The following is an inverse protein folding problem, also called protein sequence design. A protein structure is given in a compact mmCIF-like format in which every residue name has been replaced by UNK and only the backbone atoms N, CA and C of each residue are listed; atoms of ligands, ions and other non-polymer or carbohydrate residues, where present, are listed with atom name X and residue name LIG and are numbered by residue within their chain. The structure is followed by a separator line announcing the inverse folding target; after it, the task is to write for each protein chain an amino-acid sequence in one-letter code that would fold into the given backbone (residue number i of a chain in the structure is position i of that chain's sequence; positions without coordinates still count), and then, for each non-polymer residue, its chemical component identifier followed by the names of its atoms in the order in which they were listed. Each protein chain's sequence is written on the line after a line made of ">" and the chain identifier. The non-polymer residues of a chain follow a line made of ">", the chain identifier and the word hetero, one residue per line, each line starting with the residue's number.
data_IF_156319646949
#
_entry.id   IF_156319646949
#
_cell.length_a   1.000
_cell.length_b   1.000
_cell.length_c   1.000
_cell.angle_alpha   90.00
_cell.angle_beta   90.00
_cell.angle_gamma   90.00
#
_symmetry.space_group_name_H-M   'P 1'
#
loop_
_entity.id
_entity.type
_entity.pdbx_description
1 polymer ?
#
# COMPACT_ATOMS: atom_id res chain seq x y z
N UNK A 1 28.76 46.38 -8.13
CA UNK A 1 28.03 45.41 -7.61
C UNK A 1 28.24 44.41 -6.36
N UNK A 2 27.78 44.37 -5.70
CA UNK A 2 28.03 43.30 -4.64
C UNK A 2 27.73 42.31 -4.70
N UNK A 3 28.14 41.03 -4.25
CA UNK A 3 28.64 39.97 -4.98
C UNK A 3 26.67 38.61 -5.26
N UNK A 4 26.36 39.13 -3.84
CA UNK A 4 24.38 39.44 -3.87
C UNK A 4 23.75 39.54 -5.51
N UNK A 5 24.02 41.15 -5.30
CA UNK A 5 23.41 42.09 -6.66
C UNK A 5 23.85 41.29 -7.99
N UNK A 6 24.94 40.75 -8.28
CA UNK A 6 25.32 40.24 -9.22
C UNK A 6 25.24 38.88 -9.31
N UNK A 7 24.70 38.08 -8.32
CA UNK A 7 23.95 36.31 -8.51
C UNK A 7 22.79 36.82 -8.28
N UNK A 8 22.00 37.57 -8.23
CA UNK A 8 20.65 37.92 -8.52
C UNK A 8 20.46 38.40 -10.26
N UNK A 9 21.46 39.21 -10.45
CA UNK A 9 21.20 39.88 -11.94
C UNK A 9 21.74 38.58 -12.83
N UNK A 10 22.56 37.75 -12.30
CA UNK A 10 23.01 36.60 -13.13
C UNK A 10 21.75 35.58 -13.50
N UNK A 11 21.34 35.47 -12.28
CA UNK A 11 20.03 34.24 -11.95
C UNK A 11 18.53 34.64 -13.30
N UNK A 12 18.82 36.56 -12.91
CA UNK A 12 17.23 36.82 -13.79
C UNK A 12 17.78 36.99 -15.51
N UNK A 13 18.81 37.17 -16.07
CA UNK A 13 19.49 37.00 -16.91
C UNK A 13 19.41 35.73 -17.64
N UNK A 14 19.83 35.00 -16.41
CA UNK A 14 19.62 33.02 -17.20
C UNK A 14 17.93 32.53 -17.29
N UNK A 15 17.41 32.68 -16.47
CA UNK A 15 15.88 33.01 -16.40
C UNK A 15 15.16 33.68 -17.48
N UNK A 16 15.27 34.78 -18.40
CA UNK A 16 14.85 35.25 -19.50
C UNK A 16 15.60 34.89 -20.81
N UNK A 17 16.55 34.21 -20.67
CA UNK A 17 17.34 33.79 -21.60
C UNK A 17 18.04 35.00 -22.19
N UNK A 18 18.94 35.94 -21.85
CA UNK A 18 19.55 36.78 -22.23
C UNK A 18 21.05 36.20 -22.25
N UNK A 19 21.76 35.75 -23.37
CA UNK A 19 22.44 34.98 -23.40
C UNK A 19 24.05 36.00 -23.41
N UNK A 20 23.73 37.30 -23.95
CA UNK A 20 24.64 38.55 -23.72
C UNK A 20 25.06 38.83 -22.63
N UNK A 21 24.54 39.16 -21.99
CA UNK A 21 24.39 39.27 -19.82
C UNK A 21 24.83 38.09 -19.51
N UNK A 22 24.42 37.23 -19.62
CA UNK A 22 25.43 36.18 -19.03
C UNK A 22 26.80 35.78 -19.21
N UNK A 23 26.55 36.24 -20.87
CA UNK A 23 28.46 36.03 -21.07
C UNK A 23 29.10 36.72 -21.11
N UNK A 24 28.77 38.40 -20.33
CA UNK A 24 29.04 38.99 -19.74
C UNK A 24 29.79 39.21 -18.45
N UNK A 25 28.72 38.74 -17.97
CA UNK A 25 28.17 38.51 -16.26
C UNK A 25 29.00 37.34 -16.20
N UNK A 26 29.65 36.02 -16.42
CA UNK A 26 30.44 35.00 -16.55
C UNK A 26 32.01 34.81 -16.67
N UNK A 27 32.39 35.91 -18.13
CA UNK A 27 33.51 36.52 -18.04
C UNK A 27 33.90 37.56 -16.93
N UNK A 28 33.26 38.40 -16.50
CA UNK A 28 33.89 39.28 -15.81
C UNK A 28 34.02 38.69 -14.46
N UNK A 29 33.73 38.01 -13.70
CA UNK A 29 33.56 37.52 -12.05
C UNK A 29 33.50 36.17 -11.92
N UNK A 30 34.37 35.35 -11.60
CA UNK A 30 35.13 34.57 -11.36
C UNK A 30 33.72 33.21 -10.78
N UNK A 31 34.48 32.40 -11.46
CA UNK A 31 34.08 30.48 -10.78
C UNK A 31 32.85 30.51 -9.62
N UNK A 32 33.10 31.31 -8.33
CA UNK A 32 32.48 31.82 -7.33
C UNK A 32 30.86 31.78 -7.34
N UNK A 33 31.08 32.67 -8.12
CA UNK A 33 28.97 33.19 -8.08
C UNK A 33 28.45 32.41 -9.37
N UNK A 34 28.84 31.78 -10.61
CA UNK A 34 28.32 30.97 -10.94
C UNK A 34 27.79 29.69 -10.41
N UNK A 35 28.42 29.06 -9.47
CA UNK A 35 28.22 28.44 -8.36
C UNK A 35 27.25 28.53 -7.31
N UNK A 36 27.29 29.75 -6.76
CA UNK A 36 26.70 30.54 -6.03
C UNK A 36 25.29 29.91 -5.89
N UNK A 37 24.20 29.61 -4.98
CA UNK A 37 22.76 29.56 -4.74
C UNK A 37 22.32 30.72 -3.82
N UNK A 38 21.51 31.39 -4.10
CA UNK A 38 20.60 32.18 -3.39
C UNK A 38 19.46 31.88 -3.30
N UNK A 39 19.07 31.08 -1.68
CA UNK A 39 18.01 30.67 -1.35
C UNK A 39 17.24 29.28 -2.83
N UNK A 40 16.45 29.62 -3.34
CA UNK A 40 15.31 28.76 -3.87
C UNK A 40 16.10 27.41 -4.83
N UNK A 41 17.26 28.63 -6.41
CA UNK A 41 17.97 28.11 -7.21
C UNK A 41 19.23 29.02 -7.51
N UNK A 42 20.23 28.68 -8.35
CA UNK A 42 20.90 28.82 -8.79
C UNK A 42 20.78 29.14 -10.12
N UNK A 43 21.87 30.31 -10.86
CA UNK A 43 21.50 30.64 -12.18
C UNK A 43 21.29 29.49 -13.29
N UNK A 44 22.48 28.35 -12.97
CA UNK A 44 22.05 27.17 -13.76
C UNK A 44 20.79 26.33 -13.58
N UNK A 45 20.32 26.35 -12.33
CA UNK A 45 18.83 25.51 -12.47
C UNK A 45 17.52 26.80 -13.35
N UNK A 46 17.90 28.55 -13.30
CA UNK A 46 17.25 28.98 -13.98
C UNK A 46 17.11 28.97 -15.35
N UNK A 47 18.50 28.66 -16.13
CA UNK A 47 18.60 28.33 -17.14
C UNK A 47 18.14 27.11 -17.79
N UNK A 48 18.16 26.12 -16.82
CA UNK A 48 18.12 24.76 -16.93
C UNK A 48 16.02 24.70 -17.11
N UNK A 49 15.39 25.18 -15.95
CA UNK A 49 14.37 25.03 -15.85
C UNK A 49 13.50 26.22 -16.80
N UNK A 50 14.36 26.98 -17.52
CA UNK A 50 13.40 27.90 -18.53
C UNK A 50 13.95 27.65 -20.21
N UNK A 51 14.64 26.20 -19.92
CA UNK A 51 15.17 25.67 -21.46
C UNK A 51 16.28 26.51 -22.52
N UNK A 52 16.86 27.23 -21.90
CA UNK A 52 18.12 28.03 -22.68
C UNK A 52 19.29 27.39 -22.48
N UNK A 53 19.18 26.24 -23.34
CA UNK A 53 20.14 25.51 -24.24
C UNK A 53 21.45 26.05 -24.12
N UNK A 54 21.49 27.31 -25.27
CA UNK A 54 22.29 27.89 -25.55
C UNK A 54 23.41 28.82 -23.69
N UNK A 55 22.69 28.87 -22.82
CA UNK A 55 22.97 29.64 -21.60
C UNK A 55 23.41 28.76 -20.89
N UNK A 56 22.44 27.40 -20.58
CA UNK A 56 23.25 26.20 -19.93
C UNK A 56 24.58 25.54 -20.66
N UNK A 57 24.41 25.58 -21.89
CA UNK A 57 25.92 25.39 -22.27
C UNK A 57 26.84 26.55 -22.06
N UNK A 58 26.73 27.56 -22.35
CA UNK A 58 27.62 28.85 -21.97
C UNK A 58 28.31 28.69 -20.54
N UNK A 59 27.15 28.15 -19.58
CA UNK A 59 27.90 28.34 -18.13
C UNK A 59 28.56 27.16 -17.73
N UNK A 60 28.05 26.41 -18.39
CA UNK A 60 28.59 24.77 -18.16
C UNK A 60 29.85 24.57 -18.93
N UNK A 61 30.52 25.40 -19.81
CA UNK A 61 31.79 25.21 -20.54
C UNK A 61 32.40 26.37 -20.11
N UNK A 62 31.96 27.25 -19.05
CA UNK A 62 32.51 28.68 -18.16
C UNK A 62 32.81 28.00 -16.73
N UNK A 63 32.65 26.74 -16.47
CA UNK A 63 33.00 26.11 -15.04
C UNK A 63 32.01 26.03 -14.32
N UNK A 64 30.70 26.34 -14.79
CA UNK A 64 29.65 25.97 -14.03
C UNK A 64 29.38 24.30 -13.08
N UNK A 65 29.09 24.30 -11.82
CA UNK A 65 28.89 22.93 -11.55
C UNK A 65 27.57 22.29 -12.06
N UNK A 66 28.17 21.32 -12.83
CA UNK A 66 26.40 20.26 -13.38
C UNK A 66 25.70 19.65 -11.77
N UNK A 67 26.23 19.75 -11.06
CA UNK A 67 25.97 19.21 -9.70
C UNK A 67 25.36 20.37 -8.56
N UNK A 68 25.82 21.62 -8.19
CA UNK A 68 25.11 22.22 -7.65
C UNK A 68 24.01 22.33 -7.10
N UNK A 69 23.85 22.13 -5.60
CA UNK A 69 22.34 21.78 -4.87
C UNK A 69 22.01 22.74 -4.73
N UNK A 70 20.68 22.62 -4.78
CA UNK A 70 19.35 23.95 -4.19
C UNK A 70 19.58 23.76 -2.53
N UNK A 71 18.68 24.70 -2.06
CA UNK A 71 17.82 24.23 -0.72
C UNK A 71 17.20 22.91 -0.39
N UNK A 72 16.62 22.00 -1.73
CA UNK A 72 16.04 21.20 -1.31
C UNK A 72 17.32 20.09 -1.95
N UNK A 73 18.25 20.18 -2.54
CA UNK A 73 19.69 19.35 -2.57
C UNK A 73 18.87 18.82 -3.85
N UNK A 74 18.12 19.47 -4.66
CA UNK A 74 17.74 19.28 -6.24
C UNK A 74 18.80 19.80 -6.97
N UNK A 75 19.58 19.45 -8.04
CA UNK A 75 20.72 19.62 -8.94
C UNK A 75 19.98 19.71 -10.62
N UNK A 76 20.42 20.56 -11.03
CA UNK A 76 20.10 21.05 -12.56
C UNK A 76 19.53 19.60 -13.27
N UNK A 77 19.80 18.86 -13.08
CA UNK A 77 19.47 17.66 -13.49
C UNK A 77 18.08 17.06 -13.20
N UNK A 78 17.69 17.29 -11.78
CA UNK A 78 16.28 17.03 -11.17
C UNK A 78 15.68 18.21 -11.98
N UNK A 79 15.65 19.70 -12.40
CA UNK A 79 14.94 20.69 -12.65
C UNK A 79 15.12 20.27 -14.54
N UNK A 80 15.88 19.96 -14.78
CA UNK A 80 15.63 19.47 -16.41
C UNK A 80 14.83 18.10 -16.40
N UNK A 81 14.18 17.75 -15.61
CA UNK A 81 13.13 16.71 -15.23
C UNK A 81 12.00 17.10 -14.93
N UNK A 82 11.40 18.56 -15.18
CA UNK A 82 10.26 19.63 -14.73
C UNK A 82 9.31 19.56 -16.05
N UNK A 83 8.22 20.07 -15.65
CA UNK A 83 7.35 20.22 -16.42
C UNK A 83 7.15 20.99 -18.09
N UNK A 84 8.26 21.55 -18.26
CA UNK A 84 9.54 22.14 -19.31
C UNK A 84 10.28 20.82 -20.24
N UNK A 85 10.41 19.50 -19.31
CA UNK A 85 11.18 18.81 -19.79
C UNK A 85 12.28 19.02 -21.22
N UNK A 86 13.24 19.25 -21.56
CA UNK A 86 14.19 19.08 -23.26
C UNK A 86 14.97 18.23 -22.46
N UNK A 87 15.59 17.26 -23.37
CA UNK A 87 16.16 16.13 -23.51
C UNK A 87 17.50 16.32 -23.97
N UNK A 88 17.58 17.62 -24.69
CA UNK A 88 18.74 17.85 -25.62
C UNK A 88 19.46 18.65 -23.97
N UNK A 89 18.67 18.92 -22.95
CA UNK A 89 19.37 19.92 -21.43
C UNK A 89 19.41 18.66 -20.97
N UNK A 90 18.99 17.57 -21.02
CA UNK A 90 19.51 16.65 -19.96
C UNK A 90 21.03 15.78 -20.61
N UNK A 91 20.81 15.94 -21.81
CA UNK A 91 21.85 15.17 -22.73
C UNK A 91 22.77 16.26 -22.26
N UNK A 92 23.08 17.74 -22.73
CA UNK A 92 24.18 18.42 -22.16
C UNK A 92 24.81 18.01 -20.81
N UNK A 93 23.68 18.13 -19.68
CA UNK A 93 24.08 18.29 -18.61
C UNK A 93 24.86 16.74 -18.34
N UNK A 94 24.48 15.67 -18.35
CA UNK A 94 24.88 14.23 -18.67
C UNK A 94 26.50 14.45 -19.33
N UNK A 95 26.75 15.10 -20.61
CA UNK A 95 27.91 15.15 -21.02
C UNK A 95 28.63 16.01 -20.28
N UNK A 96 27.87 17.03 -19.52
CA UNK A 96 28.95 17.45 -18.94
C UNK A 96 29.35 17.01 -17.38
N UNK A 97 29.08 15.48 -16.80
CA UNK A 97 29.26 15.04 -16.31
C UNK A 97 28.46 15.33 -14.74
N UNK A 98 26.71 16.04 -15.04
CA UNK A 98 25.84 15.64 -14.22
C UNK A 98 25.69 14.56 -13.38
N UNK A 99 25.37 13.92 -12.74
CA UNK A 99 25.45 12.94 -11.43
C UNK A 99 23.75 11.97 -11.48
N UNK A 100 23.74 11.59 -11.95
CA UNK A 100 22.20 10.74 -12.45
C UNK A 100 21.90 10.27 -11.23
N UNK A 101 22.78 9.79 -10.24
CA UNK A 101 22.28 9.31 -9.48
C UNK A 101 22.26 10.35 -7.89
N UNK A 102 22.33 11.27 -8.29
CA UNK A 102 22.43 12.51 -7.44
C UNK A 102 21.07 12.39 -6.42
N UNK A 103 21.02 12.37 -5.01
CA UNK A 103 19.54 12.26 -4.54
C UNK A 103 19.43 13.95 -3.56
N UNK A 104 18.66 14.45 -3.90
CA UNK A 104 17.62 15.48 -3.61
C UNK A 104 17.71 14.85 -1.42
N UNK A 105 17.38 16.34 -0.98
CA UNK A 105 16.75 16.24 0.49
C UNK A 105 15.45 14.83 0.87
N UNK A 106 14.48 14.36 -0.17
CA UNK A 106 13.95 13.24 -0.25
C UNK A 106 14.59 11.56 -0.59
N UNK A 107 15.76 11.82 -1.04
CA UNK A 107 16.32 10.56 -1.12
C UNK A 107 16.30 10.30 -3.08
N UNK A 108 15.27 11.51 -3.54
CA UNK A 108 14.86 11.21 -5.03
C UNK A 108 15.95 11.88 -5.88
N UNK A 109 16.55 10.63 -7.13
CA UNK A 109 17.71 10.68 -7.54
C UNK A 109 16.24 11.69 -9.11
N UNK A 110 16.89 12.17 -10.33
CA UNK A 110 16.41 12.89 -11.19
C UNK A 110 15.31 11.81 -11.71
N UNK A 111 16.21 10.34 -11.98
CA UNK A 111 15.03 9.64 -12.30
C UNK A 111 13.81 8.80 -11.61
N UNK A 112 14.02 9.22 -9.98
CA UNK A 112 12.68 9.09 -9.13
C UNK A 112 11.53 10.22 -9.60
N UNK A 113 12.22 11.63 -9.82
CA UNK A 113 11.17 12.45 -10.14
C UNK A 113 10.75 11.84 -11.38
N UNK A 114 11.17 12.19 -12.84
CA UNK A 114 11.01 11.56 -13.81
C UNK A 114 9.41 10.09 -13.86
N UNK A 115 10.39 9.04 -12.66
CA UNK A 115 9.36 7.90 -12.74
C UNK A 115 7.75 8.17 -11.60
N UNK A 116 8.04 9.30 -10.76
CA UNK A 116 6.63 9.76 -9.98
C UNK A 116 6.05 10.48 -10.80
N UNK A 117 6.89 11.30 -12.11
CA UNK A 117 5.60 12.19 -12.92
C UNK A 117 5.37 11.02 -14.24
N UNK A 118 5.35 9.69 -14.43
CA UNK A 118 5.14 9.17 -15.59
C UNK A 118 5.88 9.18 -17.15
N UNK A 119 7.11 9.90 -16.56
CA UNK A 119 7.92 10.04 -17.85
C UNK A 119 8.55 9.15 -18.37
N UNK A 120 7.89 7.82 -18.63
CA UNK A 120 8.51 6.90 -19.02
C UNK A 120 8.82 6.68 -20.26
N UNK A 121 8.84 7.66 -21.20
CA UNK A 121 9.52 7.65 -22.33
C UNK A 121 11.09 8.40 -22.25
N UNK A 122 11.11 9.28 -21.23
CA UNK A 122 12.35 9.93 -20.60
C UNK A 122 13.48 8.90 -20.57
N UNK A 123 12.75 8.47 -19.05
CA UNK A 123 13.58 6.81 -18.40
C UNK A 123 14.33 6.25 -19.53
N UNK A 124 13.41 5.45 -20.55
CA UNK A 124 13.44 4.60 -21.75
C UNK A 124 14.74 5.37 -22.14
N UNK A 125 14.77 6.74 -22.76
CA UNK A 125 15.83 6.98 -23.45
C UNK A 125 17.08 7.34 -22.72
N UNK A 126 16.96 7.79 -21.70
CA UNK A 126 18.07 7.95 -20.89
C UNK A 126 19.07 7.00 -19.95
N UNK A 127 18.21 5.92 -19.46
CA UNK A 127 18.82 4.76 -19.22
C UNK A 127 19.86 3.76 -20.26
N UNK A 128 19.67 3.66 -21.89
CA UNK A 128 20.61 2.76 -22.36
C UNK A 128 21.74 3.85 -22.19
N UNK A 129 21.98 4.85 -21.90
CA UNK A 129 23.26 5.88 -22.80
C UNK A 129 23.97 6.04 -20.83
N UNK A 130 23.23 6.15 -20.03
CA UNK A 130 23.47 6.42 -18.47
C UNK A 130 24.38 4.94 -17.40
N UNK A 131 24.79 5.61 -16.84
CA UNK A 131 25.69 4.64 -15.53
C UNK A 131 24.65 5.10 -13.91
N UNK A 132 23.23 4.91 -14.16
CA UNK A 132 22.08 4.99 -13.40
C UNK A 132 22.25 3.66 -12.75
N UNK A 133 22.13 4.21 -11.22
CA UNK A 133 21.62 2.63 -10.61
C UNK A 133 20.07 2.67 -10.34
N UNK A 134 19.44 1.77 -10.99
CA UNK A 134 18.51 1.85 -11.27
C UNK A 134 17.39 0.90 -9.85
N UNK A 135 18.54 0.65 -8.77
CA UNK A 135 18.13 -0.18 -8.04
C UNK A 135 18.05 1.00 -6.84
N UNK A 136 18.49 2.18 -6.82
CA UNK A 136 18.46 3.35 -5.90
C UNK A 136 17.30 3.46 -5.20
N UNK A 137 16.93 3.56 -3.80
CA UNK A 137 16.17 3.68 -2.99
C UNK A 137 16.05 5.61 -2.53
N UNK A 138 14.79 5.75 -2.88
CA UNK A 138 14.22 7.50 -2.00
C UNK A 138 14.23 7.46 -0.54
N UNK A 139 13.61 8.00 0.29
CA UNK A 139 13.47 8.58 1.80
C UNK A 139 12.73 7.16 2.02
N UNK A 140 11.55 7.31 1.19
CA UNK A 140 10.51 5.97 1.65
C UNK A 140 10.42 4.55 1.23
N UNK A 141 11.76 4.41 0.75
CA UNK A 141 12.51 3.33 0.39
C UNK A 141 12.09 2.52 -1.10
N UNK A 142 11.51 3.82 -1.48
CA UNK A 142 11.01 3.40 -2.91
C UNK A 142 12.07 3.49 -4.02
N UNK A 143 11.97 2.16 -5.18
CA UNK A 143 12.58 2.57 -6.32
C UNK A 143 12.04 2.81 -7.47
N UNK A 144 12.50 3.34 -8.72
CA UNK A 144 12.34 3.19 -10.56
C UNK A 144 10.91 2.25 -10.29
N UNK A 145 11.58 0.68 -10.02
CA UNK A 145 10.16 -0.11 -10.14
C UNK A 145 9.05 -0.11 -8.96
N UNK A 146 9.08 0.65 -8.07
CA UNK A 146 7.73 0.49 -7.55
C UNK A 146 7.41 1.68 -7.84
N UNK A 147 7.68 3.03 -8.41
CA UNK A 147 6.98 4.08 -9.34
C UNK A 147 6.53 3.43 -10.67
N UNK A 148 7.01 3.14 -11.58
CA UNK A 148 6.81 2.23 -12.42
C UNK A 148 5.31 1.22 -12.62
N UNK A 149 5.35 0.48 -11.38
CA UNK A 149 4.48 -0.26 -10.69
C UNK A 149 3.22 0.49 -10.07
N UNK A 150 3.27 1.00 -9.44
CA UNK A 150 2.41 2.11 -8.98
C UNK A 150 1.47 3.40 -10.17
N UNK A 151 2.01 3.75 -11.19
CA UNK A 151 1.71 4.22 -12.01
C UNK A 151 1.17 2.72 -13.58
N UNK A 152 1.38 1.73 -13.32
CA UNK A 152 0.41 1.05 -13.78
C UNK A 152 1.28 0.79 -15.32
N UNK A 153 2.51 1.39 -15.46
CA UNK A 153 3.75 1.35 -16.90
C UNK A 153 4.06 0.17 -16.81
N UNK A 154 3.38 -0.76 -17.12
CA UNK A 154 3.92 -2.09 -17.80
C UNK A 154 5.35 -2.00 -18.67
N UNK A 155 5.43 -1.22 -19.78
CA UNK A 155 6.47 -0.93 -20.57
C UNK A 155 7.64 -0.37 -20.05
N UNK A 156 7.78 0.24 -18.86
CA UNK A 156 8.86 0.72 -17.94
C UNK A 156 9.01 -0.30 -17.07
N UNK A 157 8.16 -1.15 -16.27
CA UNK A 157 8.39 -2.27 -15.63
C UNK A 157 9.22 -3.30 -16.21
N UNK A 158 8.55 -3.70 -17.31
CA UNK A 158 9.53 -4.68 -18.61
C UNK A 158 11.00 -4.08 -18.82
N UNK A 159 11.14 -2.90 -19.40
CA UNK A 159 12.04 -2.74 -19.53
C UNK A 159 12.98 -1.93 -18.46
N UNK A 160 12.62 -1.85 -16.93
CA UNK A 160 13.47 -1.52 -16.19
C UNK A 160 14.01 -3.55 -15.48
N UNK A 161 13.12 -4.33 -15.46
CA UNK A 161 13.57 -6.22 -15.41
C UNK A 161 14.39 -6.31 -16.62
N UNK A 162 14.44 -6.08 -17.65
CA UNK A 162 15.52 -5.89 -18.81
C UNK A 162 16.80 -5.55 -18.67
N UNK A 163 17.18 -4.34 -17.73
CA UNK A 163 17.79 -3.96 -17.08
C UNK A 163 18.38 -4.12 -15.89
N UNK A 164 18.23 -5.34 -15.30
CA UNK A 164 18.19 -6.16 -13.90
C UNK A 164 17.63 -5.18 -12.79
N UNK A 165 16.60 -4.27 -12.88
CA UNK A 165 15.66 -4.10 -11.52
C UNK A 165 15.40 -5.36 -10.75
N UNK A 166 15.69 -5.23 -9.05
CA UNK A 166 14.96 -5.89 -8.62
C UNK A 166 13.88 -5.48 -8.30
N UNK A 167 13.12 -6.87 -8.21
CA UNK A 167 11.64 -7.13 -8.02
C UNK A 167 11.34 -7.15 -6.69
N UNK A 168 12.40 -7.54 -5.85
CA UNK A 168 12.01 -8.05 -4.63
C UNK A 168 12.98 -6.36 -3.46
N UNK A 169 13.00 -5.75 -4.24
CA UNK A 169 13.35 -4.66 -3.00
C UNK A 169 12.05 -3.94 -2.23
N UNK A 170 12.02 -3.84 -0.89
CA UNK A 170 11.03 -3.68 0.13
C UNK A 170 11.07 -1.92 0.11
N UNK A 171 10.20 -1.08 -0.39
CA UNK A 171 10.06 0.16 0.90
C UNK A 171 9.64 0.07 2.36
N UNK A 172 10.00 1.21 2.62
CA UNK A 172 9.69 1.50 4.05
C UNK A 172 8.58 0.97 4.97
N UNK A 173 7.19 0.51 3.99
CA UNK A 173 6.24 0.30 4.29
C UNK A 173 6.05 -1.67 4.14
N UNK A 174 7.63 -1.97 3.79
CA UNK A 174 7.72 -3.14 3.40
C UNK A 174 6.72 -4.22 2.03
N UNK A 175 6.33 -3.00 1.37
CA UNK A 175 6.19 -2.81 0.10
C UNK A 175 6.94 -3.39 -0.70
N UNK A 176 6.55 -4.18 -1.75
CA UNK A 176 7.67 -4.82 -2.62
C UNK A 176 6.71 -4.18 -4.00
N UNK A 177 6.76 -4.22 -5.50
CA UNK A 177 6.51 -3.28 -6.37
C UNK A 177 5.05 -3.76 -6.71
N UNK A 178 5.03 -5.00 -6.46
CA UNK A 178 3.99 -5.95 -6.56
C UNK A 178 2.84 -5.50 -6.08
N UNK A 179 2.91 -5.26 -4.84
CA UNK A 179 1.72 -4.81 -3.60
C UNK A 179 1.55 -3.01 -4.13
N UNK A 180 2.30 -2.33 -5.07
CA UNK A 180 1.97 -1.08 -5.38
C UNK A 180 0.97 -1.03 -6.62
N UNK A 181 1.30 -2.11 -7.19
CA UNK A 181 0.68 -2.46 -8.63
C UNK A 181 -0.67 -3.06 -8.43
N UNK A 182 -1.18 -3.95 -7.15
CA UNK A 182 -2.03 -4.57 -7.10
C UNK A 182 -2.71 -3.55 -6.27
N UNK A 183 -2.30 -2.43 -4.92
CA UNK A 183 -2.92 -1.03 -4.50
C UNK A 183 -3.70 -0.45 -5.20
N UNK A 184 -3.18 -0.10 -6.49
CA UNK A 184 -3.71 0.87 -7.27
C UNK A 184 -4.04 0.53 -9.07
N UNK A 185 -4.44 -0.83 -8.66
CA UNK A 185 -5.47 -1.85 -9.84
C UNK A 185 -4.84 -2.80 -10.94
N UNK A 186 -3.51 -2.34 -11.39
CA UNK A 186 -2.46 -2.65 -12.65
C UNK A 186 -2.14 -3.75 -12.56
N UNK A 187 -3.22 -4.85 -13.01
CA UNK A 187 -3.54 -6.30 -13.43
C UNK A 187 -2.40 -6.68 -14.47
N UNK A 188 -2.14 -5.91 -15.24
CA UNK A 188 -1.47 -6.22 -16.59
C UNK A 188 0.32 -6.03 -15.67
N UNK A 189 0.69 -4.95 -15.23
CA UNK A 189 1.81 -5.08 -14.11
C UNK A 189 2.10 -6.45 -13.55
N UNK A 190 0.86 -6.41 -12.50
CA UNK A 190 0.87 -7.67 -11.03
C UNK A 190 0.73 -8.87 -11.94
N UNK A 191 0.58 -9.18 -13.54
CA UNK A 191 0.35 -10.13 -13.82
C UNK A 191 1.57 -10.63 -14.47
N UNK A 192 2.67 -9.43 -15.34
CA UNK A 192 3.91 -9.59 -15.18
C UNK A 192 5.00 -9.63 -14.44
N UNK A 193 4.92 -9.36 -13.45
CA UNK A 193 5.72 -9.66 -12.13
C UNK A 193 5.32 -11.00 -11.53
N UNK A 194 3.87 -11.47 -11.79
CA UNK A 194 4.03 -12.59 -11.07
C UNK A 194 4.51 -13.84 -12.03
N UNK A 195 4.69 -13.45 -13.44
CA UNK A 195 5.18 -14.06 -14.51
C UNK A 195 6.51 -14.29 -14.38
N UNK A 196 7.23 -13.68 -13.99
CA UNK A 196 8.87 -13.05 -13.59
C UNK A 196 9.54 -13.54 -12.45
N UNK A 197 8.33 -13.95 -11.25
CA UNK A 197 8.61 -14.71 -9.79
C UNK A 197 8.74 -16.05 -10.37
N UNK A 198 8.31 -16.53 -11.17
CA UNK A 198 8.01 -18.18 -11.86
C UNK A 198 9.46 -18.48 -11.48
N UNK A 199 10.53 -17.87 -12.12
CA UNK A 199 11.72 -18.41 -12.52
C UNK A 199 12.81 -18.00 -11.63
N UNK A 200 12.57 -17.31 -11.16
CA UNK A 200 13.23 -16.60 -9.44
C UNK A 200 12.83 -17.17 -8.20
N UNK A 201 13.28 -18.34 -7.31
CA UNK A 201 12.61 -18.22 -6.15
C UNK A 201 12.79 -17.07 -5.41
N UNK A 202 11.87 -16.40 -4.99
CA UNK A 202 10.74 -16.77 -4.00
C UNK A 202 9.37 -15.97 -3.76
N UNK A 203 8.15 -17.06 -3.84
CA UNK A 203 7.17 -16.60 -3.45
C UNK A 203 6.22 -15.10 -3.14
N UNK A 204 6.49 -14.70 -4.20
CA UNK A 204 6.32 -13.01 -3.84
C UNK A 204 4.40 -12.54 -3.72
N UNK A 205 4.09 -13.27 -4.41
CA UNK A 205 2.48 -13.47 -3.93
C UNK A 205 2.11 -13.58 -2.54
N UNK A 206 2.97 -14.00 -1.92
CA UNK A 206 2.55 -14.79 -0.56
C UNK A 206 3.13 -13.33 0.71
N UNK A 207 4.43 -12.35 -0.06
CA UNK A 207 5.06 -11.54 0.68
C UNK A 207 4.27 -10.84 1.35
N UNK A 208 4.23 -10.42 2.70
CA UNK A 208 3.50 -9.49 3.14
C UNK A 208 4.36 -8.21 3.33
N UNK A 209 3.61 -7.00 3.05
CA UNK A 209 3.79 -5.86 3.82
C UNK A 209 3.75 -5.76 5.77
N UNK A 210 4.29 -4.51 5.86
CA UNK A 210 4.41 -3.78 7.02
C UNK A 210 3.04 -4.33 8.20
N UNK A 211 1.89 -4.53 7.68
CA UNK A 211 0.30 -4.39 7.97
C UNK A 211 0.34 -5.86 7.90
N UNK A 212 0.80 -6.65 7.15
CA UNK A 212 0.49 -8.12 7.20
C UNK A 212 -0.44 -8.51 5.88
N UNK A 213 -0.10 -7.52 5.02
CA UNK A 213 -1.08 -7.55 3.48
C UNK A 213 -0.45 -8.17 2.64
N UNK A 214 -1.13 -8.94 2.17
CA UNK A 214 -0.26 -9.45 0.80
C UNK A 214 -1.40 -8.84 -0.59
N UNK A 215 -0.09 -8.82 -1.57
CA UNK A 215 -0.79 -8.12 -2.68
C UNK A 215 -2.14 -8.37 -2.76
N UNK A 216 -2.44 -9.43 -2.69
CA UNK A 216 -4.29 -10.06 -2.72
C UNK A 216 -4.91 -9.63 -1.46
N UNK A 217 -4.67 -8.94 -0.45
CA UNK A 217 -5.10 -8.76 0.45
C UNK A 217 -5.68 -6.89 -0.39
N UNK A 218 -4.43 -6.19 -0.40
CA UNK A 218 -4.31 -4.99 -1.32
C UNK A 218 -4.95 -5.04 -2.18
N UNK A 219 -5.16 -5.89 -3.15
CA UNK A 219 -6.46 -5.45 -4.44
C UNK A 219 -7.67 -5.45 -4.19
N UNK A 220 -7.93 -6.83 -2.63
CA UNK A 220 -9.48 -7.11 -2.35
C UNK A 220 -9.53 -5.48 -1.60
N UNK A 221 -9.31 -4.57 -0.88
CA UNK A 221 -9.37 -3.60 -0.02
C UNK A 221 -9.29 -2.62 -1.07
N UNK A 222 -9.01 -1.95 -1.82
CA UNK A 222 -8.53 -0.81 -2.57
C UNK A 222 -9.57 -1.32 -4.47
N UNK A 223 -9.94 -2.50 -4.53
CA UNK A 223 -10.67 -2.58 -5.72
C UNK A 223 -11.56 -3.63 -5.33
N UNK A 224 -12.64 -2.91 -4.27
CA UNK A 224 -13.83 -4.04 -3.99
C UNK A 224 -14.66 -3.95 -5.51
N UNK A 225 -14.95 -3.30 -6.27
CA UNK A 225 -15.92 -3.23 -7.06
C UNK A 225 -15.62 -4.46 -8.55
N UNK A 226 -14.08 -4.73 -8.39
CA UNK A 226 -13.48 -5.56 -8.84
C UNK A 226 -13.85 -6.93 -8.18
N UNK A 227 -14.43 -7.21 -7.33
CA UNK A 227 -14.64 -8.16 -5.88
C UNK A 227 -16.38 -8.81 -7.02
N UNK A 228 -16.24 -9.90 -7.19
CA UNK A 228 -17.76 -10.51 -7.39
C UNK A 228 -17.64 -11.79 -6.69
N UNK A 229 -18.17 -12.02 -5.34
CA UNK A 229 -18.31 -13.28 -4.83
C UNK A 229 -20.01 -13.13 -4.94
N UNK A 230 -19.99 -14.52 -4.52
CA UNK A 230 -21.55 -15.10 -3.69
C UNK A 230 -21.92 -15.87 -3.11
N UNK A 231 -22.33 -15.18 -2.00
CA UNK A 231 -21.92 -16.37 -0.46
C UNK A 231 -22.57 -17.76 -0.83
N UNK A 232 -24.01 -18.11 -1.57
CA UNK A 232 -23.92 -19.38 -1.68
C UNK A 232 -23.37 -20.30 -2.69
N UNK A 233 -22.16 -19.63 -3.25
CA UNK A 233 -20.88 -20.59 -3.91
C UNK A 233 -19.73 -20.68 -2.78
N UNK A 234 -19.34 -19.33 -2.11
CA UNK A 234 -18.61 -20.14 -0.85
C UNK A 234 -18.79 -21.24 -0.03
N UNK A 235 -20.23 -21.32 0.02
CA UNK A 235 -20.33 -22.39 1.15
C UNK A 235 -20.61 -23.61 0.06
N UNK A 236 -20.77 -23.69 -0.79
CA UNK A 236 -20.07 -25.03 -1.70
C UNK A 236 -19.14 -25.42 -2.37
N UNK A 237 -18.04 -24.70 -2.83
CA UNK A 237 -16.91 -24.94 -2.79
C UNK A 237 -15.88 -24.56 -1.76
N UNK A 238 -14.82 -25.31 -1.65
CA UNK A 238 -13.49 -24.49 -0.49
C UNK A 238 -13.22 -23.50 -1.12
N UNK A 239 -13.26 -22.93 0.07
CA UNK A 239 -13.49 -21.28 0.22
C UNK A 239 -12.71 -20.24 -0.87
N UNK A 240 -11.32 -21.08 -1.55
CA UNK A 240 -10.54 -20.88 -1.85
C UNK A 240 -11.21 -20.66 -3.28
N UNK A 241 -11.61 -21.27 -3.99
CA UNK A 241 -12.59 -21.35 -5.24
C UNK A 241 -13.66 -20.48 -5.55
N UNK A 242 -14.46 -19.61 -4.40
CA UNK A 242 -14.98 -19.12 -4.14
C UNK A 242 -14.77 -17.63 -4.66
N UNK A 243 -13.40 -16.92 -4.37
CA UNK A 243 -12.98 -15.28 -4.73
C UNK A 243 -12.62 -15.60 -6.00
N UNK A 244 -12.61 -17.27 -6.72
CA UNK A 244 -12.12 -17.22 -8.15
C UNK A 244 -13.38 -16.53 -9.38
N UNK A 245 -14.69 -17.23 -8.49
CA UNK A 245 -15.60 -17.72 -9.99
C UNK A 245 -15.84 -16.16 -11.04
N UNK A 246 -16.25 -15.00 -10.22
CA UNK A 246 -16.59 -14.10 -10.86
C UNK A 246 -15.71 -12.72 -10.95
N UNK A 247 -14.71 -12.65 -9.82
CA UNK A 247 -13.85 -11.29 -9.71
C UNK A 247 -13.36 -11.20 -11.18
N UNK A 248 -13.24 -9.65 -10.89
CA UNK A 248 -12.49 -9.45 -12.46
C UNK A 248 -11.02 -9.80 -13.06
N UNK A 249 -10.20 -9.39 -13.67
CA UNK A 249 -8.80 -9.88 -14.09
C UNK A 249 -8.01 -9.94 -13.16
N UNK A 250 -7.92 -8.63 -12.24
CA UNK A 250 -6.77 -8.29 -11.09
C UNK A 250 -6.72 -9.63 -10.35
N UNK A 251 -7.86 -9.29 -9.61
CA UNK A 251 -7.90 -10.45 -8.27
C UNK A 251 -8.24 -12.19 -9.17
N UNK A 252 -8.16 -12.53 -9.90
CA UNK A 252 -7.91 -13.74 -10.76
C UNK A 252 -6.49 -14.22 -11.29
N UNK A 253 -5.68 -13.04 -11.24
CA UNK A 253 -4.51 -12.66 -12.01
C UNK A 253 -3.96 -13.24 -10.70
N UNK A 254 -3.80 -12.48 -9.65
CA UNK A 254 -3.27 -12.61 -8.29
C UNK A 254 -3.84 -14.47 -7.48
N UNK A 255 -5.27 -14.62 -7.85
CA UNK A 255 -5.91 -15.99 -7.09
C UNK A 255 -4.96 -17.15 -8.10
N UNK A 256 -4.38 -17.27 -8.99
CA UNK A 256 -4.23 -18.51 -9.96
C UNK A 256 -3.22 -18.96 -9.78
N UNK A 257 -2.54 -18.24 -9.18
CA UNK A 257 -0.99 -18.97 -8.39
C UNK A 257 -0.65 -19.13 -7.21
N UNK A 258 0.25 -19.64 -6.58
CA UNK A 258 0.44 -20.65 -5.20
C UNK A 258 0.06 -19.41 -4.01
N UNK A 259 -0.54 -18.48 -4.06
CA UNK A 259 -1.42 -17.91 -2.88
C UNK A 259 -2.03 -19.06 -1.93
N UNK A 260 -1.45 -18.24 -0.43
CA UNK A 260 -1.71 -18.58 0.94
C UNK A 260 -2.86 -17.90 1.45
N UNK A 261 -4.06 -18.48 1.21
CA UNK A 261 -5.24 -17.60 1.84
C UNK A 261 -5.65 -18.23 3.22
N UNK A 262 -4.30 -18.79 3.83
CA UNK A 262 -4.83 -18.30 4.84
C UNK A 262 -3.68 -17.26 6.12
N UNK A 263 -2.87 -16.31 4.68
CA UNK A 263 -2.01 -15.78 5.82
C UNK A 263 -3.66 -14.19 5.80
N UNK A 264 -2.86 -13.88 7.34
CA UNK A 264 -3.39 -12.98 8.42
C UNK A 264 -3.21 -11.75 8.39
N UNK A 265 -3.72 -10.35 7.84
CA UNK A 265 -2.96 -9.87 8.20
C UNK A 265 -2.85 -9.11 9.49
N UNK A 266 -2.08 -7.57 10.24
CA UNK A 266 -2.11 -7.61 11.23
C UNK A 266 -3.52 -7.66 12.03
N UNK A 267 -4.59 -7.34 12.09
CA UNK A 267 -5.64 -7.58 12.53
C UNK A 267 -6.33 -8.53 12.45
N UNK A 268 -5.81 -9.76 11.98
CA UNK A 268 -6.16 -11.35 12.37
C UNK A 268 -7.24 -11.68 10.94
N UNK A 269 -7.41 -10.86 9.81
CA UNK A 269 -8.23 -11.15 8.53
C UNK A 269 -7.16 -11.79 7.52
N UNK A 270 -8.06 -13.03 7.04
CA UNK A 270 -7.68 -13.11 5.90
C UNK A 270 -8.08 -12.83 4.78
N UNK A 271 -7.58 -12.82 3.70
CA UNK A 271 -8.18 -12.23 2.40
C UNK A 271 -9.59 -12.68 2.57
N UNK A 272 -10.06 -14.03 2.52
CA UNK A 272 -11.19 -14.66 2.26
C UNK A 272 -12.06 -13.71 3.42
N UNK A 273 -11.70 -13.44 4.44
CA UNK A 273 -12.31 -12.61 5.64
C UNK A 273 -12.52 -10.93 5.21
N UNK A 274 -11.64 -10.89 4.42
CA UNK A 274 -12.20 -9.42 3.75
C UNK A 274 -12.89 -9.45 2.54
N UNK A 275 -12.93 -10.35 1.62
CA UNK A 275 -13.81 -10.62 0.42
C UNK A 275 -15.18 -10.50 0.82
N UNK A 276 -15.40 -11.33 1.76
CA UNK A 276 -16.95 -11.64 2.50
C UNK A 276 -17.12 -10.06 3.26
N UNK A 277 -16.63 -9.70 3.79
CA UNK A 277 -17.06 -8.63 4.71
C UNK A 277 -17.44 -7.23 3.32
N UNK A 278 -16.23 -7.23 2.21
CA UNK A 278 -16.85 -6.07 1.42
C UNK A 278 -17.90 -6.59 0.30
N UNK A 279 -18.52 -7.86 0.43
CA UNK A 279 -19.58 -8.14 -0.38
C UNK A 279 -20.84 -7.91 0.20
N UNK A 280 -20.77 -8.07 1.71
CA UNK A 280 -22.26 -8.16 2.73
C UNK A 280 -22.93 -6.72 2.88
N UNK A 281 -22.19 -5.54 2.70
CA UNK A 281 -22.02 -4.37 3.28
C UNK A 281 -21.83 -4.55 5.11
N UNK A 282 -20.42 -3.46 5.25
CA UNK A 282 -19.80 -3.87 6.56
C UNK A 282 -20.29 -4.30 7.51
N UNK A 283 -21.90 -3.46 7.68
CA UNK A 283 -22.91 -4.46 9.11
C UNK A 283 -22.91 -6.01 9.18
N UNK A 284 -22.98 -6.44 8.03
CA UNK A 284 -23.21 -7.76 8.32
C UNK A 284 -22.43 -8.60 8.96
N UNK A 285 -21.28 -8.55 8.49
CA UNK A 285 -20.01 -8.66 8.72
C UNK A 285 -19.01 -8.76 9.88
N UNK A 286 -19.28 -7.49 10.11
CA UNK A 286 -18.75 -6.92 11.52
C UNK A 286 -19.59 -7.42 12.63
N UNK A 287 -21.11 -7.94 12.28
CA UNK A 287 -21.80 -8.89 12.91
C UNK A 287 -21.42 -10.09 12.88
N UNK A 288 -21.18 -10.44 11.93
CA UNK A 288 -20.81 -12.22 11.73
C UNK A 288 -18.82 -12.39 12.81
N UNK A 289 -18.38 -11.45 12.19
CA UNK A 289 -17.03 -11.46 12.68
C UNK A 289 -17.41 -10.96 14.23
N UNK A 290 -17.81 -10.73 14.96
CA UNK A 290 -18.22 -10.20 16.43
C UNK A 290 -19.18 -11.69 16.35
N UNK A 291 -19.81 -12.06 15.60
CA UNK A 291 -20.08 -13.59 16.24
C UNK A 291 -18.96 -14.73 16.14
N UNK A 292 -18.27 -14.66 15.44
CA UNK A 292 -16.97 -15.37 15.61
C UNK A 292 -16.02 -15.11 16.61
N UNK A 293 -15.53 -13.58 17.31
CA UNK A 293 -15.08 -13.24 18.21
C UNK A 293 -16.00 -13.42 19.32
N UNK A 294 -17.41 -14.21 19.43
CA UNK A 294 -18.24 -14.27 20.38
C UNK A 294 -17.92 -15.44 20.83
N UNK A 295 -16.78 -16.25 20.53
CA UNK A 295 -16.16 -16.63 21.62
C UNK A 295 -15.96 -16.32 23.15
N UNK A 296 -16.99 -16.19 23.77
CA UNK A 296 -17.20 -15.55 24.65
C UNK A 296 -16.51 -16.17 26.13
N UNK A 297 -15.23 -15.55 26.08
CA UNK A 297 -14.34 -15.80 27.69
C UNK A 297 -15.61 -15.91 28.93
N UNK A 298 -15.55 -16.76 29.76
CA UNK A 298 -16.05 -16.91 30.76
C UNK A 298 -16.82 -15.45 31.85
N UNK A 299 -14.92 -14.54 31.42
CA UNK A 299 -14.90 -13.19 32.32
C UNK A 299 -15.90 -12.33 31.94
N UNK A 300 -16.42 -12.31 30.45
CA UNK A 300 -17.00 -11.44 30.21
C UNK A 300 -18.92 -11.64 30.85
N UNK A 301 -19.27 -12.51 31.05
CA UNK A 301 -20.84 -13.09 31.39
C UNK A 301 -20.66 -12.32 32.61
N UNK A 302 -21.78 -11.81 33.22
CA UNK A 302 -22.04 -11.14 34.26
C UNK A 302 -23.79 -11.90 34.60
N UNK A 303 -24.68 -12.23 35.45
CA UNK A 303 -25.37 -12.71 36.14
C UNK A 303 -26.07 -11.43 37.11
N UNK A 304 -26.45 -10.88 37.10
CA UNK A 304 -27.92 -9.93 37.56
C UNK A 304 -28.95 -9.56 37.34
N UNK A 305 -29.69 -9.38 38.63
CA UNK A 305 -31.09 -8.63 38.63
C UNK A 305 -31.97 -9.70 37.29
N UNK A 306 -32.16 -10.99 37.25
CA UNK A 306 -32.80 -12.22 36.11
C UNK A 306 -32.19 -11.87 34.81
N UNK A 307 -31.04 -10.87 34.43
CA UNK A 307 -30.66 -10.69 33.38
C UNK A 307 -29.17 -11.10 33.53
N UNK A 308 -29.00 -11.69 32.12
CA UNK A 308 -28.02 -12.25 31.22
C UNK A 308 -26.81 -10.45 31.12
N UNK A 309 -25.86 -10.23 31.57
CA UNK A 309 -25.20 -8.93 31.15
C UNK A 309 -23.78 -9.42 30.61
N UNK A 310 -23.95 -9.26 29.50
CA UNK A 310 -22.31 -8.91 28.23
C UNK A 310 -21.99 -8.17 27.74
N UNK A 311 -20.08 -8.41 28.72
CA UNK A 311 -19.53 -6.62 28.39
C UNK A 311 -18.81 -6.84 27.42
N UNK A 312 -19.07 -6.66 26.25
CA UNK A 312 -17.99 -6.67 25.11
C UNK A 312 -17.81 -5.10 24.96
N UNK A 313 -16.33 -4.66 25.01
CA UNK A 313 -15.52 -3.83 24.25
C UNK A 313 -16.37 -2.44 24.41
N UNK A 314 -16.43 -2.07 25.77
CA UNK A 314 -17.31 -0.80 25.91
C UNK A 314 -18.74 -0.46 25.44
N UNK A 315 -19.21 -1.76 25.44
CA UNK A 315 -20.59 -1.71 25.47
C UNK A 315 -21.53 -2.66 26.02
N UNK A 316 -22.47 -2.60 27.17
CA UNK A 316 -23.19 -3.30 27.76
C UNK A 316 -24.21 -3.85 27.28
N UNK A 317 -24.43 -5.25 26.85
CA UNK A 317 -25.62 -5.79 26.24
C UNK A 317 -26.02 -6.63 27.54
N UNK A 318 -27.48 -5.85 27.70
CA UNK A 318 -28.67 -6.33 28.80
C UNK A 318 -30.03 -7.22 28.35
N UNK A 319 -29.31 -9.07 28.29
CA UNK A 319 -30.65 -9.63 27.68
C UNK A 319 -31.00 -10.61 28.77
N UNK A 320 -32.34 -9.86 29.34
CA UNK A 320 -33.35 -10.46 30.32
C UNK A 320 -32.93 -11.91 30.35
N UNK A 321 -33.76 -12.53 31.09
CA UNK A 321 -33.75 -14.33 31.30
C UNK A 321 -35.18 -14.35 30.34
N UNK A 322 -35.42 -13.43 31.15
CA UNK A 322 -37.17 -13.60 30.51
C UNK A 322 -37.21 -13.03 29.30
N UNK A 323 -38.07 -13.33 28.44
CA UNK A 323 -38.31 -12.78 27.10
C UNK A 323 -39.91 -11.85 27.59
N UNK A 324 -40.31 -10.29 27.12
CA UNK A 324 -41.19 -10.02 27.41
C UNK A 324 -41.93 -10.40 26.26
N UNK A 325 -42.65 -11.23 27.14
CA UNK A 325 -44.24 -11.54 26.73
C UNK A 325 -44.79 -11.92 25.00
N UNK A 326 -43.64 -11.06 23.92
CA UNK A 326 -43.56 -12.05 22.67
C UNK A 326 -43.29 -12.76 22.37
N UNK A 327 -44.16 -13.98 21.51
CA UNK A 327 -43.18 -15.51 21.28
C UNK A 327 -42.28 -14.59 20.38
N UNK A 328 -42.08 -14.17 19.79
CA UNK A 328 -40.86 -13.89 18.73
C UNK A 328 -39.66 -13.74 19.57
N UNK A 329 -39.39 -13.04 20.97
CA UNK A 329 -38.40 -12.46 22.17
C UNK A 329 -37.80 -13.58 23.22
N UNK A 330 -38.77 -14.86 23.05
CA UNK A 330 -39.11 -15.73 23.33
C UNK A 330 -38.01 -17.27 22.50
N UNK A 331 -38.62 -16.97 21.29
CA UNK A 331 -37.83 -17.88 20.06
C UNK A 331 -36.20 -17.34 20.04
N UNK A 332 -35.85 -15.95 19.59
CA UNK A 332 -34.98 -15.44 19.57
C UNK A 332 -34.06 -15.78 20.83
N UNK A 333 -34.37 -15.74 22.24
CA UNK A 333 -33.73 -15.70 22.99
C UNK A 333 -33.24 -17.32 23.36
N UNK A 334 -33.95 -18.53 23.08
CA UNK A 334 -33.85 -19.95 23.14
C UNK A 334 -32.72 -19.79 21.77
N UNK A 335 -33.04 -20.04 20.53
CA UNK A 335 -31.83 -19.33 19.54
C UNK A 335 -30.61 -19.25 20.55
N UNK A 336 -30.36 -18.21 21.19
CA UNK A 336 -29.36 -18.10 21.44
C UNK A 336 -28.75 -18.65 22.99
N UNK A 337 -29.48 -19.22 23.24
CA UNK A 337 -29.30 -20.01 24.55
C UNK A 337 -28.37 -21.07 24.26
N UNK A 338 -29.28 -22.24 22.90
CA UNK A 338 -28.34 -23.12 22.52
C UNK A 338 -27.17 -22.79 21.87
N UNK A 339 -26.57 -21.79 21.58
CA UNK A 339 -25.60 -20.97 20.72
C UNK A 339 -24.58 -21.47 22.28
N UNK A 340 -24.92 -20.89 23.39
CA UNK A 340 -23.90 -20.92 24.41
C UNK A 340 -23.09 -22.11 25.29
N UNK A 341 -22.12 -21.67 25.47
CA UNK A 341 -21.18 -23.26 25.98
C UNK A 341 -21.62 -24.51 27.22
N UNK A 342 -22.15 -25.10 27.12
CA UNK A 342 -22.50 -25.98 28.29
C UNK A 342 -22.33 -25.59 29.54
N UNK A 343 -21.02 -25.75 29.88
CA UNK A 343 -20.35 -24.90 31.58
C UNK A 343 -21.10 -23.86 31.61
N UNK A 344 -21.55 -22.32 30.76
CA UNK A 344 -22.05 -21.41 31.03
C UNK A 344 -23.37 -21.52 31.54
N UNK A 345 -24.26 -22.23 30.64
CA UNK A 345 -25.31 -22.63 30.78
C UNK A 345 -26.08 -23.27 32.10
N UNK A 346 -25.02 -23.90 32.48
CA UNK A 346 -25.00 -24.73 34.07
C UNK A 346 -25.02 -24.16 34.95
N UNK A 347 -23.88 -22.94 35.15
CA UNK A 347 -23.90 -21.90 35.76
C UNK A 347 -25.16 -21.20 36.00
N UNK A 348 -25.56 -20.53 34.87
CA UNK A 348 -26.47 -19.59 34.90
C UNK A 348 -28.15 -20.72 35.53
N UNK A 349 -28.30 -21.82 35.13
CA UNK A 349 -29.17 -22.94 36.11
C UNK A 349 -29.12 -22.75 37.79
N UNK A 350 -27.86 -22.63 37.74
CA UNK A 350 -28.12 -22.66 39.35
C UNK A 350 -28.59 -21.35 39.98
N UNK A 351 -28.51 -19.93 39.22
CA UNK A 351 -29.40 -18.61 39.38
C UNK A 351 -30.82 -18.65 38.80
N UNK A 352 -31.40 -19.66 38.73
CA UNK A 352 -32.79 -19.36 38.07
C UNK A 352 -33.54 -20.06 39.30
N UNK A 353 -34.96 -19.15 39.12
CA UNK A 353 -36.13 -19.41 39.97
C UNK A 353 -36.68 -20.51 39.32
N UNK A 354 -36.97 -21.85 40.35
CA UNK A 354 -37.77 -23.06 39.73
C UNK A 354 -38.54 -23.03 38.42
N UNK A 355 -39.64 -22.03 38.66
CA UNK A 355 -40.54 -21.99 37.65
C UNK A 355 -40.02 -22.06 35.96
N UNK A 356 -39.00 -21.60 35.85
CA UNK A 356 -38.22 -21.68 34.40
C UNK A 356 -37.44 -22.77 34.51
N UNK A 357 -36.49 -23.35 35.57
CA UNK A 357 -35.56 -23.77 36.13
C UNK A 357 -35.58 -25.31 35.01
N UNK A 358 -36.71 -26.21 35.05
CA UNK A 358 -37.13 -27.22 34.34
C UNK A 358 -36.78 -27.55 32.46
N UNK A 359 -37.25 -26.38 32.19
CA UNK A 359 -37.36 -26.18 30.57
C UNK A 359 -36.06 -25.61 30.36
N UNK A 360 -34.94 -25.11 31.12
CA UNK A 360 -33.61 -24.97 30.59
C UNK A 360 -32.57 -26.13 31.26
N UNK A 361 -33.30 -26.91 32.03
CA UNK A 361 -32.72 -27.68 32.44
C UNK A 361 -32.46 -29.02 31.30
N UNK A 362 -33.49 -29.21 31.17
CA UNK A 362 -34.01 -30.26 29.67
C UNK A 362 -33.36 -29.67 28.48
N UNK A 363 -32.90 -28.40 28.17
CA UNK A 363 -32.58 -28.07 26.92
C UNK A 363 -31.23 -28.38 26.93
N UNK A 364 -30.32 -27.86 28.16
CA UNK A 364 -28.91 -28.62 28.54
C UNK A 364 -28.69 -30.18 28.57
N UNK A 365 -29.20 -30.87 28.95
CA UNK A 365 -29.48 -32.53 28.74
C UNK A 365 -29.70 -32.94 27.85
N UNK A 366 -30.78 -32.13 26.88
CA UNK A 366 -30.76 -32.60 25.10
C UNK A 366 -29.49 -32.40 24.45
N UNK A 367 -28.72 -31.51 24.89
CA UNK A 367 -28.06 -30.84 24.46
C UNK A 367 -26.91 -31.63 24.77
N UNK A 368 -26.37 -31.58 25.49
CA UNK A 368 -25.21 -33.05 26.21
C UNK A 368 -25.41 -34.11 25.71
N UNK A 369 -26.62 -34.89 25.20
CA UNK A 369 -26.75 -36.05 24.48
C UNK A 369 -26.55 -36.46 23.38
N UNK A 370 -27.07 -34.33 22.55
CA UNK A 370 -26.40 -34.93 21.23
C UNK A 370 -24.67 -34.36 20.93
N UNK A 371 -24.10 -34.15 22.23
CA UNK A 371 -22.48 -33.84 22.19
C UNK A 371 -21.71 -34.99 22.39
N UNK A 372 -22.29 -36.58 22.55
CA UNK A 372 -21.61 -37.83 23.29
C UNK A 372 -21.68 -38.48 22.41
N UNK A 373 -21.14 -39.95 21.62
CA UNK A 373 -20.01 -40.51 22.26
C UNK A 373 -19.00 -40.00 21.74
N UNK A 374 -18.26 -39.07 20.94
CA UNK A 374 -17.37 -39.05 20.38
C UNK A 374 -16.26 -37.53 20.48
N UNK A 375 -16.56 -36.69 21.11
CA UNK A 375 -16.27 -35.16 21.18
C UNK A 375 -15.97 -34.59 22.43
N UNK A 376 -16.11 -35.41 23.91
CA UNK A 376 -15.45 -34.74 25.12
C UNK A 376 -13.98 -35.28 25.30
N UNK A 377 -12.86 -35.66 24.43
CA UNK A 377 -11.55 -36.15 24.80
C UNK A 377 -10.65 -35.45 23.98
N UNK A 378 -10.97 -34.02 23.15
CA UNK A 378 -9.81 -33.34 23.02
C UNK A 378 -10.32 -31.65 22.99
N UNK A 379 -9.88 -31.08 24.20
CA UNK A 379 -9.31 -29.81 23.97
C UNK A 379 -9.04 -29.45 25.78
N UNK A 380 -7.75 -29.80 25.95
CA UNK A 380 -7.25 -28.61 27.06
C UNK A 380 -6.40 -28.41 26.44
#
# INVERSE_FOLDING_TARGET
>A
MNNNDLLRELCHAAAEGNVESVHLLVQDNAVDIINASYGIKSALHAAVHNRHINIVRLMLDSGADPNVQNMYGATPLHFAIGDNCDIDIIYLLLEKNANINAQNKNGSTPLHVAAWRGMNGIIMQILPNSVANINLQDDDGKTLLHFAAQNGSKDLVEFLYNRNANIHIKDKSWKAPIHSAAENGFKDVVQFLLDLDIYTYPNMINSQDNDGQTALHLAILYHPKDLHVRYEEYLKKNGNVAILYRSTELIKSLSSNNVNFSLKNKDGYTVLDLALAIEHDQHKIAEHLQEKRLLWREEQIKIANNSLVIIAENKEQILKLKPDSEKIDADKFLEKWRELPIKITEQILDTLDDDDLGAFQQLNEERKVALGEDSIHEMI
#
